data_IF_247526502276
#
_entry.id   IF_247526502276
#
_cell.length_a   1.000
_cell.length_b   1.000
_cell.length_c   1.000
_cell.angle_alpha   90.00
_cell.angle_beta   90.00
_cell.angle_gamma   90.00
#
_symmetry.space_group_name_H-M   'P 1'
#
loop_
_entity.id
_entity.type
_entity.pdbx_description
1 polymer ?
#
# COMPACT_ATOMS: atom_id res chain seq x y z
N UNK A 1 4.31 -4.81 9.49
CA UNK A 1 5.76 -4.34 9.51
C UNK A 1 5.78 -3.53 8.03
N UNK A 2 6.41 -2.27 8.08
CA UNK A 2 6.15 -2.01 6.24
C UNK A 2 6.35 -2.57 5.15
N UNK A 3 5.60 -2.55 4.37
CA UNK A 3 5.65 -3.46 2.90
C UNK A 3 4.47 -4.85 3.04
N UNK A 4 4.34 -4.84 4.07
CA UNK A 4 3.78 -6.32 4.70
C UNK A 4 2.20 -6.58 5.59
N UNK A 5 1.90 -6.58 5.34
CA UNK A 5 0.12 -7.05 5.98
C UNK A 5 -0.59 -5.79 5.44
N UNK A 6 -2.22 -6.26 5.67
CA UNK A 6 -2.88 -5.30 5.02
C UNK A 6 -4.11 -5.66 5.85
N UNK A 7 -5.00 -4.51 6.32
CA UNK A 7 -5.99 -4.40 7.13
C UNK A 7 -7.47 -5.23 6.60
N UNK A 8 -7.72 -5.05 5.21
CA UNK A 8 -8.73 -5.56 4.60
C UNK A 8 -8.17 -6.90 4.01
N UNK A 9 -6.97 -6.87 3.47
CA UNK A 9 -6.41 -8.44 2.79
C UNK A 9 -5.99 -9.24 3.69
N UNK A 10 -6.81 -10.43 3.97
CA UNK A 10 -5.73 -12.02 4.49
C UNK A 10 -5.02 -12.48 3.66
N UNK A 11 -5.22 -12.54 2.55
CA UNK A 11 -3.99 -12.55 1.49
C UNK A 11 -3.31 -12.42 0.92
N UNK A 12 -2.94 -12.08 -0.51
CA UNK A 12 -2.14 -11.56 -1.20
C UNK A 12 -3.03 -10.43 -1.33
N UNK A 13 -2.19 -9.30 -0.82
CA UNK A 13 -3.02 -7.68 -1.97
C UNK A 13 -2.26 -7.81 -3.37
N UNK A 14 -4.16 -7.64 -4.33
CA UNK A 14 -3.57 -8.08 -5.65
C UNK A 14 -3.65 -6.73 -6.64
N UNK A 15 -3.29 -6.06 -5.59
CA UNK A 15 -2.00 -4.32 -6.00
C UNK A 15 -0.76 -4.87 -6.11
N UNK A 16 -0.07 -5.42 -5.40
CA UNK A 16 1.07 -5.73 -5.13
C UNK A 16 1.41 -6.64 -6.04
N UNK A 17 1.03 -7.81 -6.03
CA UNK A 17 0.98 -9.05 -6.99
C UNK A 17 0.82 -8.30 -8.23
N UNK A 18 -0.26 -7.54 -8.64
CA UNK A 18 -0.23 -7.14 -10.34
C UNK A 18 0.72 -6.23 -10.71
N UNK A 19 1.57 -5.47 -9.55
CA UNK A 19 2.53 -4.57 -10.01
C UNK A 19 4.16 -5.16 -9.79
N UNK A 20 4.17 -6.25 -9.09
CA UNK A 20 5.55 -7.29 -8.72
C UNK A 20 5.37 -8.51 -10.50
N UNK A 21 4.36 -8.42 -10.72
CA UNK A 21 4.35 -9.34 -12.04
C UNK A 21 4.65 -8.55 -13.40
N UNK A 22 3.91 -7.43 -13.20
CA UNK A 22 4.27 -6.20 -14.44
C UNK A 22 5.76 -6.26 -14.48
N UNK A 23 6.59 -5.88 -12.97
CA UNK A 23 8.07 -5.44 -12.94
C UNK A 23 8.98 -6.74 -13.56
N UNK A 24 8.31 -8.20 -13.45
CA UNK A 24 9.20 -9.20 -13.86
C UNK A 24 9.32 -9.62 -14.96
N UNK A 25 8.61 -8.92 -15.59
CA UNK A 25 8.91 -8.76 -17.11
C UNK A 25 9.69 -7.77 -17.78
N UNK A 26 9.65 -6.66 -16.93
CA UNK A 26 10.71 -5.86 -17.47
C UNK A 26 11.75 -5.14 -16.34
N UNK A 27 11.86 -5.94 -15.21
CA UNK A 27 12.93 -5.06 -14.46
C UNK A 27 13.87 -5.67 -14.60
N UNK A 28 15.17 -5.22 -13.50
CA UNK A 28 16.31 -6.09 -13.31
C UNK A 28 16.36 -7.19 -12.55
N UNK A 29 17.13 -8.48 -13.36
CA UNK A 29 16.87 -9.88 -12.36
C UNK A 29 17.23 -9.92 -11.43
N UNK A 30 18.45 -9.00 -10.89
CA UNK A 30 18.49 -9.37 -9.25
C UNK A 30 17.46 -8.41 -8.43
N UNK A 31 17.06 -7.31 -9.06
CA UNK A 31 16.29 -6.69 -8.12
C UNK A 31 15.13 -7.95 -7.73
N UNK A 32 14.52 -8.25 -8.93
CA UNK A 32 13.37 -9.09 -9.01
C UNK A 32 13.49 -10.40 -7.97
N UNK A 33 15.05 -10.89 -8.14
CA UNK A 33 14.88 -12.08 -7.09
C UNK A 33 15.18 -11.88 -5.79
N UNK A 34 15.89 -10.45 -5.43
CA UNK A 34 15.99 -10.60 -3.76
C UNK A 34 14.77 -9.77 -3.68
N UNK A 35 13.73 -9.16 -3.90
CA UNK A 35 12.45 -8.94 -4.09
C UNK A 35 11.55 -10.07 -3.83
N UNK A 36 12.00 -10.84 -4.65
CA UNK A 36 11.36 -12.63 -4.21
C UNK A 36 11.42 -13.29 -3.11
N UNK A 37 12.74 -13.14 -3.01
CA UNK A 37 13.74 -14.18 -1.56
C UNK A 37 13.38 -12.70 -0.28
N UNK A 38 13.12 -12.04 -0.05
CA UNK A 38 12.38 -11.30 0.20
C UNK A 38 11.42 -11.20 1.20
N UNK A 39 10.16 -11.08 -0.31
CA UNK A 39 8.67 -11.98 0.26
C UNK A 39 8.53 -13.11 0.71
N UNK A 40 9.31 -14.47 -0.07
CA UNK A 40 9.43 -15.57 0.83
C UNK A 40 9.69 -15.43 2.06
N UNK A 41 10.79 -14.58 2.27
CA UNK A 41 11.68 -15.09 4.16
C UNK A 41 10.47 -14.49 4.79
N UNK A 42 9.94 -13.23 4.67
CA UNK A 42 8.89 -12.56 5.56
C UNK A 42 7.44 -13.53 5.90
N UNK A 43 7.23 -13.59 4.44
CA UNK A 43 6.01 -14.81 4.66
C UNK A 43 6.05 -15.92 5.39
N UNK A 44 7.52 -16.47 5.52
CA UNK A 44 7.57 -18.05 6.01
C UNK A 44 7.70 -17.75 7.56
N UNK A 45 8.51 -16.57 8.18
CA UNK A 45 8.71 -16.17 9.51
C UNK A 45 7.26 -15.45 9.88
N UNK A 46 6.24 -14.41 9.03
CA UNK A 46 5.33 -14.15 9.82
C UNK A 46 3.90 -14.20 9.43
N UNK A 47 3.66 -15.38 8.32
CA UNK A 47 2.79 -14.93 7.78
C UNK A 47 1.86 -14.00 7.02
N UNK A 48 2.54 -12.81 7.24
CA UNK A 48 2.42 -11.41 6.07
C UNK A 48 2.82 -11.60 4.75
N UNK A 49 1.70 -11.64 3.91
CA UNK A 49 2.06 -11.18 2.52
C UNK A 49 2.56 -9.69 2.05
N UNK A 50 3.24 -9.75 1.25
CA UNK A 50 3.82 -8.53 0.32
C UNK A 50 2.65 -7.41 0.16
N UNK A 51 2.29 -5.98 0.24
CA UNK A 51 1.21 -5.24 0.28
C UNK A 51 1.83 -4.16 -0.95
N UNK A 52 1.03 -3.46 -1.37
CA UNK A 52 1.32 -2.48 -2.47
C UNK A 52 2.35 -1.63 -2.09
N UNK A 53 3.08 -1.15 -0.92
CA UNK A 53 4.19 -0.28 -0.82
C UNK A 53 5.57 -0.83 -0.75
N UNK A 54 5.31 -2.61 -0.91
CA UNK A 54 6.77 -3.46 -0.69
C UNK A 54 7.05 -3.12 -2.60
N UNK A 55 5.51 -3.18 -3.21
CA UNK A 55 5.80 -3.66 -4.60
C UNK A 55 6.39 -1.92 -5.43
N UNK A 56 5.66 -1.06 -4.53
CA UNK A 56 6.25 0.73 -5.20
C UNK A 56 7.75 0.56 -4.57
N UNK A 57 8.50 0.21 -3.92
CA UNK A 57 9.49 0.12 -3.28
C UNK A 57 10.42 -0.93 -4.26
N UNK A 58 9.97 -1.94 -4.92
CA UNK A 58 10.40 -2.76 -6.56
C UNK A 58 10.84 -1.69 -7.03
N UNK A 59 9.54 -1.44 -7.70
CA UNK A 59 9.50 -0.70 -8.76
C UNK A 59 10.46 0.53 -8.91
N UNK A 60 10.37 1.49 -7.30
CA UNK A 60 11.57 2.78 -7.14
C UNK A 60 13.21 2.38 -7.72
N UNK A 61 13.15 1.12 -6.81
CA UNK A 61 15.10 -0.17 -6.82
C UNK A 61 15.29 -0.03 -8.41
N UNK A 62 14.04 -0.50 -9.00
CA UNK A 62 13.89 -1.55 -10.53
C UNK A 62 14.33 -0.20 -11.73
N UNK A 63 13.80 0.97 -11.08
CA UNK A 63 14.06 2.60 -11.33
C UNK A 63 15.12 3.41 -11.22
N UNK A 64 15.97 3.10 -10.72
CA UNK A 64 16.89 3.64 -9.84
C UNK A 64 16.42 4.91 -9.48
N UNK A 65 14.66 5.53 -8.60
CA UNK A 65 14.38 6.37 -8.69
C UNK A 65 14.92 7.19 -6.97
N UNK A 66 13.87 7.94 -6.74
CA UNK A 66 14.30 7.95 -5.53
C UNK A 66 13.73 7.74 -3.94
N UNK A 67 14.29 7.11 -3.33
CA UNK A 67 13.39 6.92 -2.18
C UNK A 67 12.14 7.05 -1.98
N UNK A 68 11.45 8.50 -2.09
CA UNK A 68 10.38 9.49 -2.00
C UNK A 68 9.37 8.72 -3.10
N UNK A 69 10.29 8.34 -4.64
CA UNK A 69 9.06 7.76 -5.48
C UNK A 69 7.89 6.83 -5.34
N UNK A 70 7.91 5.91 -4.61
CA UNK A 70 6.95 4.90 -4.12
C UNK A 70 5.78 6.13 -3.40
N UNK A 71 6.02 7.09 -2.58
CA UNK A 71 5.06 7.58 -2.18
C UNK A 71 4.02 8.70 -2.64
N UNK A 72 5.49 9.34 -3.96
CA UNK A 72 4.78 10.28 -4.95
C UNK A 72 4.02 9.35 -5.71
N UNK A 73 3.80 8.36 -6.26
CA UNK A 73 3.32 7.84 -7.32
C UNK A 73 1.92 7.44 -6.33
N UNK A 74 2.13 6.80 -5.13
CA UNK A 74 1.04 6.75 -4.52
C UNK A 74 -0.21 8.08 -3.99
N UNK A 75 0.56 8.70 -3.83
CA UNK A 75 -0.01 10.01 -3.44
C UNK A 75 -0.76 10.48 -4.56
N UNK A 76 -0.08 10.58 -5.89
CA UNK A 76 -0.63 11.26 -7.14
C UNK A 76 -2.20 10.08 -7.74
N UNK A 77 -1.50 8.78 -7.48
CA UNK A 77 -2.78 8.18 -7.87
C UNK A 77 -4.07 8.25 -6.74
N UNK A 78 -3.86 8.14 -5.48
CA UNK A 78 -4.71 8.42 -4.36
C UNK A 78 -6.06 9.68 -5.01
N UNK A 79 -5.14 10.89 -5.48
CA UNK A 79 -5.92 11.94 -5.90
C UNK A 79 -7.25 11.77 -6.37
N UNK A 80 -7.35 10.92 -7.61
CA UNK A 80 -8.29 10.68 -8.21
C UNK A 80 -9.55 10.01 -6.99
N UNK A 81 -9.17 8.90 -5.96
CA UNK A 81 -10.07 8.49 -5.35
C UNK A 81 -10.39 9.59 -4.50
N UNK A 82 -9.60 10.33 -3.85
CA UNK A 82 -10.06 11.48 -2.74
C UNK A 82 -10.98 11.94 -3.48
N UNK A 83 -11.02 12.62 -4.51
CA UNK A 83 -11.84 14.04 -5.36
C UNK A 83 -12.70 12.93 -5.48
N UNK A 84 -13.60 11.58 -5.88
CA UNK A 84 -14.15 10.73 -5.51
C UNK A 84 -15.21 10.97 -4.53
N UNK A 85 -14.93 10.50 -3.96
CA UNK A 85 -14.73 10.48 -2.21
C UNK A 85 -15.43 11.43 -1.81
N UNK A 86 -14.86 12.70 -2.20
CA UNK A 86 -15.10 14.16 -1.99
C UNK A 86 -16.47 14.20 -2.53
N UNK A 87 -16.67 13.99 -3.60
CA UNK A 87 -17.63 14.28 -4.65
C UNK A 87 -19.30 13.47 -4.18
N UNK A 88 -18.55 12.01 -3.40
CA UNK A 88 -19.93 11.46 -2.82
C UNK A 88 -20.11 12.31 -1.90
N UNK A 89 -19.39 12.48 -0.96
CA UNK A 89 -19.86 13.06 0.53
C UNK A 89 -20.18 14.06 -0.12
N UNK A 90 -20.46 15.18 -0.73
CA UNK A 90 -20.96 15.95 -0.82
C UNK A 90 -22.99 15.93 -1.22
N UNK A 91 -23.15 14.77 -1.98
CA UNK A 91 -24.27 14.54 -1.95
C UNK A 91 -25.39 13.84 -0.54
N UNK A 92 -24.32 13.55 0.51
CA UNK A 92 -25.16 13.12 1.89
C UNK A 92 -25.44 14.32 2.95
N UNK A 93 -25.67 13.42 3.72
CA UNK A 93 -26.20 14.34 4.85
C UNK A 93 -25.07 15.04 5.76
N UNK A 94 -25.20 16.38 6.04
CA UNK A 94 -24.36 17.37 6.45
C UNK A 94 -23.73 16.83 7.54
N UNK A 95 -22.51 16.56 8.28
CA UNK A 95 -21.83 15.83 9.71
C UNK A 95 -22.37 14.52 10.08
N UNK A 96 -22.69 13.56 8.75
CA UNK A 96 -23.36 12.35 9.21
C UNK A 96 -21.91 11.51 10.21
N UNK A 97 -20.67 11.91 10.12
CA UNK A 97 -19.43 11.71 10.80
C UNK A 97 -18.76 12.55 11.76
N UNK A 98 -20.01 12.41 12.82
CA UNK A 98 -20.41 13.48 14.30
C UNK A 98 -19.69 12.65 15.12
N UNK A 99 -18.24 12.08 15.33
CA UNK A 99 -17.49 11.61 16.45
C UNK A 99 -17.66 11.69 17.77
N UNK A 100 -18.58 10.67 18.99
CA UNK A 100 -18.14 11.26 20.50
C UNK A 100 -17.46 10.72 21.04
N UNK A 101 -16.70 11.76 22.03
CA UNK A 101 -15.30 11.24 22.84
C UNK A 101 -16.45 10.95 24.07
N UNK A 102 -16.22 9.61 24.71
CA UNK A 102 -16.79 9.98 26.29
C UNK A 102 -15.50 10.26 27.23
N UNK A 103 -15.23 11.25 27.97
CA UNK A 103 -14.69 11.91 28.46
C UNK A 103 -14.78 10.72 30.12
N UNK A 104 -13.33 10.23 29.92
CA UNK A 104 -13.12 9.16 30.87
C UNK A 104 -11.73 9.72 32.03
N UNK A 105 -12.27 11.17 31.76
CA UNK A 105 -10.95 11.47 32.90
C UNK A 105 -11.95 11.69 34.98
N UNK A 106 -11.12 11.83 35.53
CA UNK A 106 -12.18 11.59 37.08
C UNK A 106 -10.57 10.78 37.92
N UNK A 107 -10.25 12.02 38.48
CA UNK A 107 -8.89 11.47 39.07
C UNK A 107 -7.46 12.17 39.30
#
# INVERSE_FOLDING_TARGET
MAGFGHKVYAGVDPRAALLLDALAEVGPPRTLRVARELVDEVAERTGRQANIDLALAVLAECGGMTPAAGEIVMTTARIAGWLAHAAEEYEQTPLRFRTRAAYVGGG
#
